data_IF_460428014395
#
_entry.id   IF_460428014395
#
_cell.length_a   1.000
_cell.length_b   1.000
_cell.length_c   1.000
_cell.angle_alpha   90.00
_cell.angle_beta   90.00
_cell.angle_gamma   90.00
#
_symmetry.space_group_name_H-M   'P 1'
#
loop_
_entity.id
_entity.type
_entity.pdbx_description
1 polymer ?
#
# COMPACT_ATOMS: atom_id res chain seq x y z
N UNK A 1 -17.27 -3.90 5.84
CA UNK A 1 -17.09 -2.69 5.99
C UNK A 1 -16.11 -1.85 5.05
N UNK A 2 -17.08 -0.77 4.74
CA UNK A 2 -16.26 -0.10 3.59
C UNK A 2 -15.59 1.14 4.48
N UNK A 3 -14.24 1.55 3.59
CA UNK A 3 -13.29 2.77 3.80
C UNK A 3 -13.70 3.82 3.03
N UNK A 4 -14.25 4.83 3.47
CA UNK A 4 -14.49 6.26 2.65
C UNK A 4 -13.41 6.90 3.23
N UNK A 5 -12.90 7.60 1.98
CA UNK A 5 -11.87 8.80 2.70
C UNK A 5 -12.57 9.99 1.31
N UNK A 6 -13.42 10.05 0.52
CA UNK A 6 -13.93 10.79 -0.03
C UNK A 6 -13.86 12.65 0.49
N UNK A 7 -14.24 12.47 1.68
CA UNK A 7 -14.39 14.09 2.08
C UNK A 7 -12.60 14.38 2.76
N UNK A 8 -12.24 16.05 2.13
CA UNK A 8 -11.17 16.11 2.60
C UNK A 8 -10.85 16.11 3.87
N UNK A 9 -11.58 16.39 4.74
CA UNK A 9 -11.32 16.99 6.48
C UNK A 9 -11.36 16.23 6.89
N UNK A 10 -11.61 14.30 6.46
CA UNK A 10 -11.41 13.36 7.50
C UNK A 10 -10.72 12.00 6.51
N UNK A 11 -10.25 12.57 5.24
CA UNK A 11 -9.39 11.96 4.43
C UNK A 11 -7.47 11.86 4.42
N UNK A 12 -6.84 11.57 4.17
CA UNK A 12 -5.84 11.62 3.90
C UNK A 12 -4.99 11.90 2.76
N UNK A 13 -3.72 12.39 2.46
CA UNK A 13 -3.22 12.48 1.37
C UNK A 13 -3.15 11.30 -0.31
N UNK A 14 -3.45 10.17 0.19
CA UNK A 14 -4.01 8.70 -0.54
C UNK A 14 -4.92 9.48 -1.28
N UNK A 15 -5.91 10.11 -0.85
CA UNK A 15 -6.84 10.14 -1.66
C UNK A 15 -6.42 11.14 -3.26
N UNK A 16 -5.54 12.06 -3.15
CA UNK A 16 -5.52 12.56 -4.22
C UNK A 16 -4.03 11.74 -5.14
N UNK A 17 -4.41 10.23 -4.98
CA UNK A 17 -2.92 9.26 -5.57
C UNK A 17 -4.23 9.07 -6.89
N UNK A 18 -3.39 9.29 -7.91
CA UNK A 18 -4.43 9.06 -9.20
C UNK A 18 -4.10 7.38 -9.52
N UNK A 19 -5.34 7.10 -10.11
CA UNK A 19 -5.21 5.64 -11.25
C UNK A 19 -4.29 5.41 -11.74
N UNK A 20 -3.17 4.15 -11.91
CA UNK A 20 -2.53 4.24 -13.03
C UNK A 20 -3.29 3.57 -14.12
N UNK A 21 -3.18 4.22 -15.46
CA UNK A 21 -3.92 3.98 -16.82
C UNK A 21 -3.32 2.57 -17.67
N UNK A 22 -1.80 2.30 -17.10
CA UNK A 22 -1.59 0.75 -17.63
C UNK A 22 -0.43 0.29 -16.73
N UNK A 23 -0.02 -0.70 -16.91
CA UNK A 23 0.69 -1.56 -15.67
C UNK A 23 2.21 -0.86 -15.67
N UNK A 24 2.15 -0.22 -16.79
CA UNK A 24 4.19 0.01 -16.48
C UNK A 24 4.20 1.59 -16.09
N UNK A 25 3.19 2.55 -16.00
CA UNK A 25 2.95 3.65 -14.98
C UNK A 25 3.09 3.19 -13.80
N UNK A 26 2.39 2.11 -13.11
CA UNK A 26 1.71 1.56 -11.75
C UNK A 26 2.88 1.72 -10.79
N UNK A 27 3.09 2.40 -9.74
CA UNK A 27 3.89 2.22 -9.15
C UNK A 27 3.27 2.30 -7.68
N UNK A 28 2.46 2.21 -7.26
CA UNK A 28 1.51 1.94 -6.25
C UNK A 28 0.60 0.36 -6.40
N UNK A 29 0.87 -0.20 -4.86
CA UNK A 29 -0.43 -1.04 -4.95
C UNK A 29 -0.97 -1.39 -3.76
N UNK A 30 -2.70 -1.06 -3.49
CA UNK A 30 -3.14 -0.64 -2.50
C UNK A 30 -2.87 -2.57 -2.09
N UNK A 31 -2.89 -2.56 -0.30
CA UNK A 31 -2.75 -3.78 0.31
C UNK A 31 -3.38 -3.60 1.20
N UNK A 32 -4.62 -4.36 1.94
CA UNK A 32 -5.40 -4.72 3.59
C UNK A 32 -4.28 -5.22 4.24
N UNK A 33 -4.42 -4.68 5.30
CA UNK A 33 -3.37 -5.40 6.55
C UNK A 33 -4.13 -5.05 7.75
N UNK A 34 -5.00 -5.68 8.46
CA UNK A 34 -5.58 -5.36 9.60
C UNK A 34 -6.84 -4.71 9.48
N UNK A 35 -7.56 -4.81 8.70
CA UNK A 35 -8.44 -3.61 8.22
C UNK A 35 -8.05 -2.13 8.34
N UNK A 36 -7.21 -1.89 7.42
CA UNK A 36 -6.20 -0.98 7.23
C UNK A 36 -6.27 -1.08 5.84
N UNK A 37 -5.76 0.15 5.04
CA UNK A 37 -5.30 0.12 3.34
C UNK A 37 -4.33 0.36 3.67
N UNK A 38 -3.24 0.19 2.84
CA UNK A 38 -1.66 0.55 2.80
C UNK A 38 -1.65 0.98 1.24
N UNK A 39 -0.36 1.70 0.92
CA UNK A 39 -0.30 1.55 -0.37
C UNK A 39 1.12 0.99 -0.48
N UNK A 40 1.80 0.16 -1.16
CA UNK A 40 3.19 -0.35 -0.94
C UNK A 40 3.77 0.04 -2.97
N UNK A 41 4.88 0.97 -2.31
CA UNK A 41 5.46 1.14 -4.06
C UNK A 41 5.87 -0.39 -4.13
N UNK A 42 5.86 -1.03 -5.94
CA UNK A 42 5.75 -1.39 -6.25
C UNK A 42 8.13 -1.54 -6.94
N UNK A 43 8.10 -0.53 -7.74
CA UNK A 43 9.40 0.09 -7.86
C UNK A 43 9.82 1.29 -7.30
N UNK A 44 11.06 1.54 -7.41
CA UNK A 44 11.91 2.81 -6.94
C UNK A 44 11.23 3.67 -7.89
N UNK A 45 10.34 4.80 -7.01
CA UNK A 45 9.96 6.43 -7.67
C UNK A 45 11.04 7.56 -7.40
N UNK A 46 11.50 8.07 -8.61
CA UNK A 46 11.94 9.53 -9.11
C UNK A 46 11.34 10.58 -8.32
N UNK A 47 12.23 11.40 -8.08
CA UNK A 47 11.25 12.49 -7.59
C UNK A 47 10.72 13.63 -8.75
N UNK A 48 9.17 14.24 -8.18
CA UNK A 48 8.70 14.13 -9.64
C UNK A 48 7.99 13.57 -10.32
N UNK A 49 7.92 11.73 -9.93
CA UNK A 49 7.38 10.75 -10.69
C UNK A 49 5.66 11.19 -9.64
N UNK A 50 4.20 10.73 -11.12
CA UNK A 50 3.49 10.59 -9.91
C UNK A 50 2.75 9.65 -9.34
N UNK A 51 2.50 9.85 -8.58
CA UNK A 51 1.72 8.38 -7.65
C UNK A 51 0.37 8.24 -8.28
N UNK A 52 0.77 6.38 -8.60
CA UNK A 52 -0.33 5.87 -9.27
C UNK A 52 -0.58 4.43 -9.01
N UNK A 53 -1.35 4.34 -8.86
CA UNK A 53 -2.16 2.90 -8.26
C UNK A 53 -3.13 2.67 -9.17
N UNK A 54 -2.81 0.93 -9.14
CA UNK A 54 -4.02 0.09 -9.83
C UNK A 54 -3.83 -1.04 -9.23
N UNK A 55 -4.94 -2.12 -9.23
CA UNK A 55 -5.61 -3.38 -8.58
C UNK A 55 -4.92 -4.46 -9.06
N UNK A 56 -4.37 -4.44 -10.74
CA UNK A 56 -3.61 -5.91 -11.43
C UNK A 56 -2.11 -5.92 -10.64
N UNK A 57 -2.18 -5.79 -9.47
CA UNK A 57 -0.98 -6.03 -8.55
C UNK A 57 -0.86 -7.54 -8.24
N UNK A 58 -1.79 -8.57 -7.73
CA UNK A 58 -1.46 -9.41 -7.31
C UNK A 58 -0.77 -10.77 -8.43
N UNK A 59 -1.40 -10.51 -9.59
CA UNK A 59 -0.81 -11.24 -10.60
C UNK A 59 0.66 -11.35 -10.98
N UNK A 60 1.09 -10.48 -9.90
CA UNK A 60 2.80 -10.29 -10.67
C UNK A 60 2.89 -10.60 -9.25
N UNK A 61 4.07 -12.37 -8.96
CA UNK A 61 4.69 -12.47 -8.28
C UNK A 61 5.55 -11.89 -7.69
N UNK A 62 6.29 -11.00 -8.08
CA UNK A 62 7.02 -9.94 -7.22
C UNK A 62 6.40 -8.84 -6.50
N UNK A 63 5.22 -8.67 -6.47
CA UNK A 63 4.34 -8.14 -5.66
C UNK A 63 3.33 -9.00 -5.09
N UNK A 64 3.21 -9.54 -5.04
CA UNK A 64 2.64 -10.98 -4.47
C UNK A 64 3.31 -11.33 -2.72
N UNK A 65 4.91 -11.24 -3.57
CA UNK A 65 6.43 -11.70 -2.54
C UNK A 65 6.39 -10.65 -1.56
N UNK A 66 6.35 -8.95 -2.11
CA UNK A 66 6.44 -8.29 -1.42
C UNK A 66 5.00 -7.99 -0.24
N UNK A 67 3.85 -8.52 -0.97
CA UNK A 67 2.72 -8.30 0.09
C UNK A 67 2.97 -9.61 1.03
N UNK A 68 3.58 -10.65 0.91
CA UNK A 68 3.52 -12.21 2.09
C UNK A 68 4.56 -11.29 3.02
N UNK A 69 5.65 -10.53 2.60
CA UNK A 69 6.69 -10.38 3.52
C UNK A 69 6.08 -9.18 4.33
N UNK A 70 5.27 -8.05 3.64
CA UNK A 70 4.36 -6.85 5.02
C UNK A 70 3.77 -7.85 5.69
N UNK A 71 3.13 -8.09 5.45
CA UNK A 71 2.35 -9.43 6.07
C UNK A 71 3.28 -9.89 7.30
N UNK A 72 3.57 -10.84 6.56
CA UNK A 72 4.90 -11.40 7.70
C UNK A 72 5.58 -10.86 8.88
N UNK A 73 6.20 -9.71 8.12
CA UNK A 73 6.71 -8.60 9.49
C UNK A 73 6.28 -7.93 10.14
N UNK A 74 4.43 -7.61 9.43
CA UNK A 74 3.28 -6.99 10.35
C UNK A 74 3.56 -8.46 11.47
N UNK A 75 3.24 -9.63 11.27
CA UNK A 75 2.63 -10.84 12.58
C UNK A 75 3.62 -10.73 13.22
N UNK A 76 5.34 -10.06 12.70
CA UNK A 76 6.42 -10.71 13.48
C UNK A 76 6.35 -9.20 14.59
N UNK A 77 6.14 -8.32 14.23
CA UNK A 77 5.90 -7.22 15.08
C UNK A 77 5.34 -7.28 16.30
N UNK A 78 4.34 -7.95 16.50
CA UNK A 78 2.86 -8.39 16.77
C UNK A 78 4.05 -9.13 17.69
N UNK A 79 4.48 -9.78 17.46
CA UNK A 79 5.47 -11.51 18.49
C UNK A 79 6.24 -10.99 19.50
N UNK A 80 6.47 -9.60 19.39
CA UNK A 80 7.80 -8.68 20.25
C UNK A 80 7.22 -8.38 21.37
N UNK A 81 7.39 -8.83 22.67
CA UNK A 81 6.94 -7.98 23.37
C UNK A 81 7.61 -7.08 24.15
N UNK A 82 6.99 -6.10 24.27
CA UNK A 82 7.21 -3.98 24.95
C UNK A 82 8.17 -4.31 25.93
N UNK A 83 9.29 -4.75 26.30
CA UNK A 83 10.17 -4.56 27.28
C UNK A 83 9.48 -3.04 27.62
N UNK A 84 8.92 -2.81 28.79
CA UNK A 84 8.45 -1.60 29.38
C UNK A 84 10.16 -1.14 30.45
N UNK A 85 10.78 -0.24 30.00
CA UNK A 85 12.14 0.78 31.09
C UNK A 85 11.18 1.61 31.41
#
# INVERSE_FOLDING_TARGET
MCIDATDPEKGNWLRYVNWACSGEEQNLFPLEINRAIYYKTLKPIAPGEELLVWYNGEDNPEIAAAIEEERASARSKRSSPKSRK
#
